data_IF_196693170947
#
_entry.id   IF_196693170947
#
_cell.length_a   1.000
_cell.length_b   1.000
_cell.length_c   1.000
_cell.angle_alpha   90.00
_cell.angle_beta   90.00
_cell.angle_gamma   90.00
#
_symmetry.space_group_name_H-M   'P 1'
#
loop_
_entity.id
_entity.type
_entity.pdbx_description
1 polymer ?
#
# COMPACT_ATOMS: atom_id res chain seq x y z
N UNK A 1 -5.74 -12.15 1.13
CA UNK A 1 -6.71 -11.36 0.87
C UNK A 1 -7.99 -11.81 0.54
N UNK A 2 -8.56 -12.41 -0.19
CA UNK A 2 -10.00 -13.21 -0.24
C UNK A 2 -10.59 -13.84 0.88
N UNK A 3 -9.83 -14.72 1.86
CA UNK A 3 -10.09 -15.30 2.79
C UNK A 3 -10.05 -15.18 4.19
N UNK A 4 -9.52 -13.51 4.22
CA UNK A 4 -9.37 -12.82 4.99
C UNK A 4 -9.16 -11.39 4.65
N UNK A 5 -10.77 -10.88 4.12
CA UNK A 5 -11.00 -9.56 3.74
C UNK A 5 -10.72 -8.86 5.01
N UNK A 6 -10.90 -8.68 6.36
CA UNK A 6 -10.60 -7.26 7.17
C UNK A 6 -8.86 -7.35 7.44
N UNK A 7 -8.20 -8.56 7.18
CA UNK A 7 -6.72 -8.36 8.41
C UNK A 7 -6.20 -7.01 7.78
N UNK A 8 -6.60 -6.52 6.63
CA UNK A 8 -5.80 -5.02 6.31
C UNK A 8 -6.64 -3.87 6.91
N UNK A 9 -7.75 -4.12 7.42
CA UNK A 9 -8.92 -3.09 7.14
C UNK A 9 -8.60 -1.59 7.60
N UNK A 10 -7.28 -2.11 8.72
CA UNK A 10 -7.06 -0.51 9.19
C UNK A 10 -5.98 0.07 8.55
N UNK A 11 -5.27 -0.34 8.07
CA UNK A 11 -4.00 -0.19 6.90
C UNK A 11 -4.76 0.76 5.90
N UNK A 12 -6.02 0.33 4.98
CA UNK A 12 -6.59 1.37 3.96
C UNK A 12 -7.75 2.06 5.18
N UNK A 13 -8.08 1.76 6.41
CA UNK A 13 -8.99 2.97 6.74
C UNK A 13 -7.79 4.22 6.74
N UNK A 14 -6.69 4.22 7.28
CA UNK A 14 -5.58 5.10 7.37
C UNK A 14 -5.40 6.03 6.05
N UNK A 15 -5.26 5.36 4.70
CA UNK A 15 -4.65 6.10 3.65
C UNK A 15 -5.93 7.16 3.42
N UNK A 16 -7.14 6.32 3.33
CA UNK A 16 -8.27 6.87 3.17
C UNK A 16 -8.67 8.14 3.76
N UNK A 17 -8.56 8.10 5.57
CA UNK A 17 -8.41 8.74 6.41
C UNK A 17 -7.41 10.04 5.82
N UNK A 18 -6.56 10.19 5.56
CA UNK A 18 -5.81 11.38 5.23
C UNK A 18 -6.22 12.08 3.94
N UNK A 19 -7.32 10.90 2.93
CA UNK A 19 -7.66 11.49 1.79
C UNK A 19 -8.41 12.43 1.79
N UNK A 20 -9.20 12.93 3.05
CA UNK A 20 -10.48 13.82 3.45
C UNK A 20 -11.52 13.16 1.84
N UNK A 21 -11.62 12.54 2.14
CA UNK A 21 -13.23 12.01 0.57
C UNK A 21 -14.50 12.64 1.17
N UNK A 22 -14.95 13.15 0.07
CA UNK A 22 -16.04 13.34 -0.24
C UNK A 22 -16.89 13.13 -1.27
N UNK A 23 -18.07 12.78 -1.13
CA UNK A 23 -19.29 12.60 -2.15
C UNK A 23 -19.14 12.95 -3.61
N UNK A 24 -18.65 12.30 -4.59
CA UNK A 24 -18.11 13.00 -5.90
C UNK A 24 -16.87 13.17 -6.44
N UNK A 25 -16.04 13.00 -5.06
CA UNK A 25 -14.68 12.80 -5.37
C UNK A 25 -14.13 11.25 -6.60
N UNK A 26 -13.28 11.69 -6.93
CA UNK A 26 -12.79 10.24 -8.41
C UNK A 26 -11.37 10.75 -7.56
N UNK A 27 -11.10 9.14 -7.11
CA UNK A 27 -9.71 8.36 -5.85
C UNK A 27 -8.94 7.29 -7.31
N UNK A 28 -8.31 8.16 -7.54
CA UNK A 28 -7.25 7.22 -8.44
C UNK A 28 -6.03 6.41 -7.44
N UNK A 29 -5.98 5.29 -7.60
CA UNK A 29 -5.63 3.48 -6.64
C UNK A 29 -4.14 3.36 -7.67
N UNK A 30 -3.04 3.60 -7.48
CA UNK A 30 -2.14 3.26 -8.34
C UNK A 30 -0.79 2.92 -7.19
N UNK A 31 0.18 1.28 -7.37
CA UNK A 31 -0.44 0.79 -7.87
C UNK A 31 -1.89 -0.07 -7.44
N UNK A 32 -2.97 -0.52 -7.59
CA UNK A 32 -3.92 -0.79 -6.99
C UNK A 32 -4.43 -1.98 -6.55
N UNK A 33 -2.86 -3.04 -7.03
CA UNK A 33 -3.54 -4.66 -6.14
C UNK A 33 -3.95 -5.35 -6.55
N UNK A 34 -4.95 -6.02 -5.82
CA UNK A 34 -6.14 -6.55 -6.33
C UNK A 34 -7.67 -5.49 -6.20
N UNK A 35 -7.30 -4.18 -5.88
CA UNK A 35 -8.49 -3.03 -6.23
C UNK A 35 -9.35 -3.18 -4.74
N UNK A 36 -8.54 -3.58 -3.66
CA UNK A 36 -8.99 -3.76 -2.39
C UNK A 36 -9.64 -1.88 -1.19
N UNK A 37 -8.78 -1.76 -2.27
CA UNK A 37 -9.21 0.22 -1.32
C UNK A 37 -10.36 0.34 -1.77
N UNK A 38 -10.73 0.03 -3.30
CA UNK A 38 -12.31 0.38 -3.46
C UNK A 38 -13.28 0.11 -2.54
N UNK A 39 -13.04 -1.50 -1.60
CA UNK A 39 -14.36 -1.31 -0.55
C UNK A 39 -14.15 -0.83 0.50
N UNK A 40 -13.43 0.41 1.02
CA UNK A 40 -13.27 0.87 1.96
C UNK A 40 -13.52 2.67 1.69
N UNK A 41 -13.66 2.89 0.12
CA UNK A 41 -14.24 4.15 -0.34
C UNK A 41 -15.22 4.65 0.50
N UNK A 42 -15.58 5.89 1.11
CA UNK A 42 -17.29 6.68 1.35
C UNK A 42 -17.77 6.27 0.35
N UNK A 43 -18.94 6.33 0.33
CA UNK A 43 -20.21 6.27 -0.42
C UNK A 43 -20.29 7.53 -1.27
N UNK A 44 -20.31 7.53 -2.79
CA UNK A 44 -20.78 8.51 -3.80
C UNK A 44 -19.14 8.75 -4.05
N UNK A 45 -18.30 8.14 -4.11
CA UNK A 45 -16.85 8.02 -4.61
C UNK A 45 -16.44 7.62 -5.30
N UNK A 46 -15.99 7.73 -6.61
CA UNK A 46 -15.75 7.13 -7.47
C UNK A 46 -13.99 6.61 -7.49
N UNK A 47 -14.04 5.38 -7.86
CA UNK A 47 -12.38 4.76 -7.99
C UNK A 47 -12.34 4.46 -9.73
N UNK A 48 -10.81 4.58 -9.46
CA UNK A 48 -10.49 4.72 -10.57
C UNK A 48 -8.99 3.70 -10.07
N UNK A 49 -9.01 2.22 -10.59
CA UNK A 49 -7.17 1.38 -10.00
C UNK A 49 -6.95 1.32 -11.33
N UNK A 50 -4.99 1.40 -10.93
CA UNK A 50 -4.34 0.83 -12.28
C UNK A 50 -3.38 -0.03 -11.87
N UNK A 51 -3.36 -1.13 -11.94
CA UNK A 51 -2.83 -2.56 -11.56
C UNK A 51 -1.52 -3.04 -13.18
N UNK A 52 -0.25 -2.94 -13.14
CA UNK A 52 0.32 -3.25 -14.35
C UNK A 52 0.56 -5.08 -14.02
N UNK A 53 0.68 -5.43 -12.84
CA UNK A 53 0.93 -7.21 -12.44
C UNK A 53 -0.35 -8.01 -12.41
N UNK A 54 -0.64 -8.95 -13.73
CA UNK A 54 -1.76 -9.85 -14.31
C UNK A 54 -1.91 -10.68 -12.72
N UNK A 55 -1.50 -10.94 -12.09
CA UNK A 55 -1.54 -11.65 -10.90
C UNK A 55 -2.29 -11.16 -10.04
N UNK A 56 -2.69 -9.51 -10.13
CA UNK A 56 -3.60 -9.05 -9.01
C UNK A 56 -4.73 -8.65 -9.61
N UNK A 57 -5.04 -9.06 -11.29
CA UNK A 57 -5.45 -8.09 -11.85
C UNK A 57 -6.81 -9.05 -12.28
N UNK A 58 -7.26 -10.09 -11.42
CA UNK A 58 -8.20 -11.18 -11.85
C UNK A 58 -9.49 -10.65 -10.73
N UNK A 59 -9.78 -9.74 -10.27
CA UNK A 59 -10.91 -8.92 -9.27
C UNK A 59 -11.68 -8.48 -9.87
N UNK A 60 -11.69 -8.09 -11.00
CA UNK A 60 -13.34 -7.21 -11.52
C UNK A 60 -12.55 -5.46 -11.82
N UNK A 61 -13.05 -4.75 -12.40
CA UNK A 61 -13.14 -3.18 -12.93
C UNK A 61 -12.04 -2.79 -12.97
N UNK A 62 -10.53 -3.48 -13.48
CA UNK A 62 -9.69 -2.34 -13.84
C UNK A 62 -9.52 -2.17 -14.93
N UNK A 63 -9.34 -1.06 -15.62
CA UNK A 63 -9.27 -0.27 -16.83
C UNK A 63 -7.41 -0.81 -17.19
N UNK A 64 -7.77 -1.90 -18.50
CA UNK A 64 -6.62 -2.04 -19.36
C UNK A 64 -5.89 -3.28 -19.07
N UNK A 65 -5.46 -3.93 -20.14
CA UNK A 65 -4.90 -4.98 -19.86
C UNK A 65 -2.76 -4.38 -20.10
N UNK A 66 -2.47 -3.66 -19.54
CA UNK A 66 -1.45 -2.87 -19.70
C UNK A 66 -0.17 -3.70 -18.54
N UNK A 67 0.88 -3.86 -19.08
CA UNK A 67 1.86 -4.76 -18.72
C UNK A 67 2.59 -3.75 -18.36
N UNK A 68 3.05 -2.21 -17.90
CA UNK A 68 3.16 -1.53 -17.38
C UNK A 68 2.60 -0.15 -16.52
N UNK A 69 3.33 -0.13 -15.39
CA UNK A 69 2.66 1.04 -14.98
C UNK A 69 2.64 2.39 -15.19
N UNK A 70 3.70 2.51 -16.24
CA UNK A 70 3.34 4.06 -16.76
C UNK A 70 3.72 3.63 -18.35
N UNK A 71 2.94 4.48 -19.26
CA UNK A 71 1.95 5.76 -18.35
C UNK A 71 0.56 5.33 -17.81
N UNK A 72 0.10 6.19 -16.95
CA UNK A 72 -0.73 5.89 -16.51
C UNK A 72 -2.26 5.96 -17.59
N UNK A 73 -3.42 4.64 -17.75
CA UNK A 73 -3.80 5.21 -19.00
C UNK A 73 -5.11 6.30 -18.64
N UNK A 74 -5.25 7.14 -18.16
CA UNK A 74 -6.18 8.40 -17.95
C UNK A 74 -5.62 9.92 -18.39
N UNK A 75 -6.51 10.77 -18.27
CA UNK A 75 -6.81 12.32 -18.78
C UNK A 75 -5.82 12.91 -18.03
N UNK A 76 -5.72 13.99 -18.34
CA UNK A 76 -4.84 14.87 -17.64
C UNK A 76 -6.14 16.02 -16.39
N UNK A 77 -5.79 15.58 -15.10
CA UNK A 77 -7.01 16.27 -14.32
C UNK A 77 -8.27 15.46 -13.90
N UNK A 78 -8.11 14.03 -13.82
CA UNK A 78 -9.26 13.44 -13.94
C UNK A 78 -9.56 13.27 -12.32
N UNK A 79 -8.37 13.04 -11.78
CA UNK A 79 -8.96 12.72 -10.71
C UNK A 79 -9.01 13.65 -9.41
N UNK A 80 -9.51 13.44 -8.17
CA UNK A 80 -9.71 14.30 -7.29
C UNK A 80 -8.27 14.09 -6.06
N UNK A 81 -8.31 12.41 -5.91
CA UNK A 81 -7.25 12.41 -4.82
C UNK A 81 -6.71 10.80 -5.53
N UNK A 82 -5.23 10.60 -5.60
CA UNK A 82 -4.72 10.08 -5.80
C UNK A 82 -4.36 8.72 -4.16
N UNK A 83 -4.21 7.56 -3.92
CA UNK A 83 -3.89 6.71 -3.29
C UNK A 83 -2.96 5.57 -3.50
N UNK A 84 -1.28 5.84 -3.22
CA UNK A 84 -0.78 4.25 -3.44
C UNK A 84 -0.26 4.28 -2.53
N UNK A 85 -1.00 2.45 -2.19
CA UNK A 85 -0.43 1.88 -0.72
C UNK A 85 0.56 0.64 -1.31
N UNK A 86 1.57 1.06 -0.04
CA UNK A 86 2.10 -0.19 -0.26
C UNK A 86 2.52 -1.02 -1.84
N UNK A 87 3.20 -0.33 -2.63
CA UNK A 87 3.36 -0.32 -3.29
C UNK A 87 4.83 0.26 -4.28
N UNK A 88 4.69 1.36 -3.72
CA UNK A 88 5.73 2.36 -4.36
C UNK A 88 7.37 1.88 -4.11
N UNK A 89 7.69 1.26 -2.87
CA UNK A 89 9.07 0.34 -2.51
C UNK A 89 9.32 -0.23 -3.44
N UNK A 90 8.38 -1.02 -5.06
CA UNK A 90 9.32 -1.55 -5.46
C UNK A 90 9.92 -0.81 -6.81
N UNK A 91 9.19 0.89 -6.83
CA UNK A 91 10.48 1.72 -7.80
C UNK A 91 11.76 2.05 -7.29
N UNK A 92 13.09 1.73 -7.54
CA UNK A 92 13.72 2.61 -7.71
C UNK A 92 14.05 4.20 -7.98
N UNK A 93 13.26 4.60 -8.44
CA UNK A 93 12.95 6.07 -9.06
C UNK A 93 11.80 6.11 -9.00
N UNK A 94 10.85 6.77 -7.92
CA UNK A 94 9.39 7.40 -7.98
C UNK A 94 9.17 8.39 -8.89
N UNK A 95 9.89 9.01 -9.28
CA UNK A 95 9.05 10.63 -9.90
C UNK A 95 8.62 10.48 -10.89
N UNK A 96 8.59 9.04 -12.44
CA UNK A 96 8.17 9.16 -13.11
C UNK A 96 6.65 8.67 -12.62
N UNK A 97 6.44 7.96 -11.66
CA UNK A 97 4.64 7.82 -11.34
C UNK A 97 4.75 8.68 -10.63
N UNK A 98 5.36 9.97 -9.81
CA UNK A 98 4.64 11.16 -9.05
C UNK A 98 3.98 12.26 -10.25
N UNK A 99 5.18 12.13 -11.19
CA UNK A 99 5.11 12.93 -12.33
C UNK A 99 3.60 12.96 -13.02
N UNK A 100 3.53 11.19 -13.04
CA UNK A 100 1.97 10.84 -13.83
C UNK A 100 0.76 10.90 -12.87
N UNK A 101 1.08 10.76 -11.48
CA UNK A 101 -0.25 11.33 -10.66
C UNK A 101 -0.39 12.67 -10.73
N UNK A 102 0.94 13.48 -10.95
CA UNK A 102 0.44 15.12 -11.00
C UNK A 102 -0.40 15.93 -12.00
N UNK A 103 -0.23 14.84 -13.30
CA UNK A 103 -0.66 15.23 -14.62
C UNK A 103 -2.37 14.72 -14.18
N UNK A 104 -2.30 13.73 -13.81
CA UNK A 104 -3.41 12.86 -13.32
C UNK A 104 -4.79 13.42 -12.47
N UNK A 105 -3.96 14.02 -11.20
CA UNK A 105 -4.53 14.89 -10.12
C UNK A 105 -5.02 16.64 -10.53
N UNK A 106 -6.44 16.67 -10.16
CA UNK A 106 -6.42 17.92 -10.71
C UNK A 106 -5.56 19.22 -9.60
N UNK A 107 -5.79 20.48 -10.22
CA UNK A 107 -5.23 21.38 -9.07
C UNK A 107 -5.76 21.37 -8.13
N UNK A 108 -5.27 21.79 -6.95
CA UNK A 108 -5.56 21.36 -4.99
C UNK A 108 -5.99 20.09 -5.31
N UNK A 109 -5.90 19.03 -6.03
CA UNK A 109 -6.32 17.75 -5.58
C UNK A 109 -4.86 17.24 -4.78
N UNK A 110 -5.54 15.99 -4.22
CA UNK A 110 -3.92 15.39 -2.78
C UNK A 110 -4.22 14.18 -3.83
N UNK A 111 -2.45 13.96 -3.23
CA UNK A 111 -1.36 12.69 -3.19
C UNK A 111 -1.23 12.12 -1.50
N UNK A 112 -1.99 10.70 -1.70
CA UNK A 112 -1.38 9.92 -0.21
C UNK A 112 -0.99 8.75 -0.58
N UNK A 113 0.65 9.30 -0.73
CA UNK A 113 1.87 7.65 -0.18
C UNK A 113 1.53 7.16 1.18
N UNK A 114 1.34 5.94 0.99
CA UNK A 114 1.39 5.35 2.26
C UNK A 114 2.31 3.75 2.11
N UNK A 115 3.26 4.07 2.66
CA UNK A 115 4.59 2.97 2.18
C UNK A 115 5.77 2.37 3.65
N UNK A 116 6.18 1.73 3.09
CA UNK A 116 7.25 0.73 4.17
C UNK A 116 7.99 1.95 4.58
N UNK A 117 8.53 2.29 5.61
CA UNK A 117 9.69 3.88 6.25
C UNK A 117 10.89 2.44 6.20
N UNK A 118 12.02 3.82 5.61
CA UNK A 118 13.10 2.65 5.99
C UNK A 118 13.72 2.55 7.25
N UNK A 119 14.40 1.51 7.42
CA UNK A 119 14.96 1.28 8.55
C UNK A 119 13.91 0.79 9.55
N UNK A 120 12.52 0.67 9.26
CA UNK A 120 11.59 0.27 10.19
C UNK A 120 11.30 -1.26 10.49
N UNK A 121 10.96 -1.99 11.60
CA UNK A 121 10.84 -2.93 11.74
C UNK A 121 9.71 -3.88 10.56
N UNK A 122 8.97 -3.55 9.64
CA UNK A 122 8.18 -3.66 8.52
C UNK A 122 9.44 -3.73 7.26
N UNK A 123 10.42 -3.28 7.29
CA UNK A 123 10.97 -2.80 6.01
C UNK A 123 12.58 -4.10 6.21
N UNK A 124 13.00 -4.37 7.60
CA UNK A 124 13.68 -5.32 7.98
C UNK A 124 12.62 -6.70 7.57
N UNK A 125 11.54 -6.74 8.26
CA UNK A 125 11.16 -7.85 8.02
C UNK A 125 10.95 -8.45 6.34
N UNK A 126 10.49 -7.21 5.75
CA UNK A 126 9.87 -7.72 4.72
C UNK A 126 11.86 -7.72 3.75
N UNK A 127 12.93 -7.09 3.64
CA UNK A 127 13.98 -7.13 3.33
C UNK A 127 14.57 -8.84 3.79
N UNK A 128 15.00 -8.90 5.37
CA UNK A 128 15.57 -9.82 5.72
C UNK A 128 14.77 -11.14 6.01
N UNK A 129 13.41 -11.24 5.70
CA UNK A 129 12.85 -12.49 6.34
C UNK A 129 12.25 -12.91 4.63
N UNK A 130 11.21 -11.74 4.07
CA UNK A 130 10.69 -11.99 3.25
C UNK A 130 11.80 -12.24 1.50
N UNK A 131 12.77 -11.61 1.44
CA UNK A 131 13.66 -11.62 0.59
C UNK A 131 14.45 -13.10 0.98
N UNK A 132 14.49 -12.96 1.94
CA UNK A 132 15.30 -14.72 2.00
C UNK A 132 14.71 -15.64 1.52
N UNK A 133 13.01 -15.49 1.66
CA UNK A 133 12.20 -16.74 1.14
C UNK A 133 11.00 -16.99 0.81
N UNK A 134 11.14 -15.34 -0.54
CA UNK A 134 10.12 -15.37 -1.53
C UNK A 134 11.59 -15.77 -2.78
N UNK A 135 10.91 -16.42 -3.50
CA UNK A 135 11.09 -16.88 -5.01
C UNK A 135 12.05 -16.02 -6.17
N UNK A 136 11.94 -14.74 -6.23
CA UNK A 136 12.48 -13.76 -6.45
C UNK A 136 13.22 -12.75 -5.48
N UNK A 137 13.16 -12.97 -4.45
CA UNK A 137 13.79 -11.86 -3.23
C UNK A 137 12.97 -10.69 -3.33
N UNK A 138 12.86 -10.04 -2.48
CA UNK A 138 12.46 -8.43 -2.03
C UNK A 138 14.13 -7.59 -1.62
N UNK A 139 14.01 -6.49 -1.95
CA UNK A 139 14.68 -5.34 -2.12
C UNK A 139 14.11 -3.88 -2.26
N UNK A 140 13.84 -3.57 -1.18
CA UNK A 140 12.29 -2.37 -0.98
C UNK A 140 13.26 -1.02 -1.15
N UNK A 141 12.94 -0.06 -1.78
CA UNK A 141 13.45 0.93 -1.68
C UNK A 141 12.16 1.89 -0.84
N UNK A 142 12.47 2.00 0.33
CA UNK A 142 11.51 2.19 1.34
C UNK A 142 11.69 3.77 1.35
N UNK A 143 10.38 4.23 1.87
CA UNK A 143 10.23 6.08 2.18
C UNK A 143 11.40 6.11 3.09
N UNK A 144 11.62 7.32 2.42
CA UNK A 144 12.41 8.10 3.44
C UNK A 144 12.82 9.55 3.11
N UNK A 145 14.06 10.55 3.62
CA UNK A 145 13.99 11.63 2.86
C UNK A 145 14.22 11.91 1.58
N UNK A 146 14.45 10.76 0.56
CA UNK A 146 14.91 11.29 -1.01
C UNK A 146 13.31 11.38 -1.75
N UNK A 147 12.39 10.31 -0.86
CA UNK A 147 10.84 9.91 -1.74
C UNK A 147 10.77 11.85 -1.28
N UNK A 148 11.00 12.60 -0.38
CA UNK A 148 10.09 13.78 0.14
C UNK A 148 10.88 14.99 -1.13
N UNK A 149 12.12 14.23 -1.33
CA UNK A 149 12.90 15.56 -2.49
C UNK A 149 12.40 15.25 -3.93
N UNK A 150 12.15 13.52 -4.11
CA UNK A 150 11.18 13.25 -5.39
C UNK A 150 9.88 13.69 -5.43
N UNK A 151 8.80 13.80 -4.66
CA UNK A 151 7.66 14.63 -4.84
C UNK A 151 8.19 16.12 -5.11
N UNK A 152 8.83 16.45 -4.07
CA UNK A 152 9.22 18.41 -4.44
C UNK A 152 9.95 18.53 -6.02
N UNK A 153 10.72 17.61 -6.54
CA UNK A 153 11.18 17.67 -7.94
C UNK A 153 9.85 17.43 -8.57
N UNK A 154 8.89 16.81 -8.60
CA UNK A 154 7.48 16.60 -9.61
C UNK A 154 6.39 17.46 -9.19
N UNK A 155 6.75 18.27 -8.21
CA UNK A 155 5.51 19.62 -8.34
C UNK A 155 4.65 19.17 -7.44
N UNK A 156 4.96 18.33 -6.22
CA UNK A 156 4.32 18.15 -5.31
C UNK A 156 4.62 19.37 -4.35
N UNK A 157 3.85 19.51 -3.31
CA UNK A 157 3.33 20.42 -2.17
C UNK A 157 3.48 19.06 -1.02
N UNK A 158 4.34 18.76 -0.50
CA UNK A 158 4.52 18.18 1.19
C UNK A 158 3.93 18.86 2.37
N UNK A 159 2.18 18.40 2.49
CA UNK A 159 1.72 19.04 3.60
C UNK A 159 1.98 18.87 5.40
N UNK A 160 2.25 17.09 5.20
CA UNK A 160 2.96 16.95 6.17
C UNK A 160 2.72 15.07 6.09
N UNK A 161 3.89 14.54 7.37
CA UNK A 161 3.80 12.98 6.98
C UNK A 161 3.53 12.52 8.64
N UNK A 162 3.20 11.36 8.98
CA UNK A 162 2.90 10.73 10.12
C UNK A 162 3.37 9.46 9.81
N UNK A 163 3.44 8.40 10.75
CA UNK A 163 3.69 6.85 10.98
C UNK A 163 2.97 6.58 12.04
N UNK A 164 1.50 6.10 11.55
CA UNK A 164 0.81 5.59 12.50
C UNK A 164 1.31 3.78 12.94
N UNK A 165 0.75 3.25 14.11
CA UNK A 165 1.27 2.00 14.44
C UNK A 165 -0.35 1.70 14.33
N UNK A 166 -0.80 0.18 13.56
CA UNK A 166 -1.80 -0.40 13.28
C UNK A 166 -1.79 -1.98 13.28
N UNK A 167 -3.00 -2.83 13.40
CA UNK A 167 -2.57 -4.14 13.81
C UNK A 167 -2.79 -4.58 12.22
N UNK A 168 -2.59 -5.69 11.50
CA UNK A 168 -3.31 -6.35 10.80
C UNK A 168 -3.90 -7.53 11.88
N UNK A 169 -5.46 -7.84 11.63
CA UNK A 169 -6.29 -8.48 12.15
C UNK A 169 -6.47 -9.93 12.42
N UNK A 170 -6.16 -10.75 12.95
CA UNK A 170 -6.65 -12.57 12.57
C UNK A 170 -7.06 -12.85 13.74
N UNK A 171 -7.63 -13.97 13.65
CA UNK A 171 -8.66 -14.84 14.44
C UNK A 171 -7.62 -15.33 15.55
N UNK A 172 -6.28 -15.90 14.78
CA UNK A 172 -5.24 -16.91 15.13
C UNK A 172 -4.25 -16.92 14.88
N UNK A 173 -3.08 -16.71 15.25
CA UNK A 173 -1.21 -17.05 15.14
C UNK A 173 -1.19 -17.61 13.34
N UNK A 174 -2.18 -18.84 13.90
CA UNK A 174 -1.70 -19.76 12.47
C UNK A 174 -2.25 -18.89 11.53
N UNK A 175 -3.39 -18.39 11.31
CA UNK A 175 -4.02 -17.63 10.38
C UNK A 175 -3.30 -16.52 9.82
N UNK A 176 -3.16 -15.66 10.97
CA UNK A 176 -1.59 -14.43 10.79
C UNK A 176 -0.44 -14.97 10.12
N UNK A 177 0.00 -15.80 10.16
CA UNK A 177 1.12 -16.64 9.46
C UNK A 177 0.72 -17.15 7.86
N UNK A 178 -0.06 -18.30 7.99
CA UNK A 178 -0.91 -18.63 6.93
C UNK A 178 -1.03 -17.07 5.60
N UNK A 179 -1.83 -16.33 6.12
CA UNK A 179 -1.96 -14.98 5.58
C UNK A 179 -0.54 -14.30 4.49
N UNK A 180 0.28 -14.55 6.15
CA UNK A 180 1.67 -14.11 5.11
C UNK A 180 2.68 -14.78 4.47
N UNK A 181 2.17 -15.52 4.82
CA UNK A 181 3.05 -16.92 4.06
C UNK A 181 2.65 -16.92 2.72
N UNK A 182 1.10 -16.51 2.39
CA UNK A 182 0.58 -16.88 1.19
C UNK A 182 0.78 -15.17 0.42
N UNK A 183 0.38 -14.30 1.23
CA UNK A 183 0.81 -13.06 0.79
C UNK A 183 1.81 -12.53 -0.11
N UNK A 184 3.15 -12.83 0.50
CA UNK A 184 4.53 -12.53 0.21
C UNK A 184 5.05 -13.83 -0.39
N UNK A 185 4.46 -14.49 -0.22
CA UNK A 185 4.64 -15.80 -1.57
C UNK A 185 5.91 -16.56 -1.11
N UNK A 186 6.15 -17.13 -0.02
CA UNK A 186 7.40 -17.61 0.53
C UNK A 186 7.45 -19.10 0.21
N UNK A 187 8.45 -19.26 -0.06
CA UNK A 187 8.61 -20.80 -1.03
C UNK A 187 9.54 -21.78 -0.19
N UNK A 188 10.34 -21.15 0.74
CA UNK A 188 11.39 -21.74 1.35
C UNK A 188 11.43 -22.16 2.87
N UNK A 189 10.30 -21.33 3.85
CA UNK A 189 9.65 -21.93 4.80
C UNK A 189 8.68 -22.07 5.00
N UNK A 190 8.19 -22.43 5.99
CA UNK A 190 7.30 -23.23 6.85
C UNK A 190 6.01 -22.03 7.41
N UNK A 191 4.85 -22.33 7.85
CA UNK A 191 4.05 -21.44 8.51
C UNK A 191 4.58 -20.56 9.90
N UNK A 192 5.44 -22.45 10.06
CA UNK A 192 5.58 -22.27 11.85
C UNK A 192 7.03 -21.00 12.11
N UNK A 193 7.85 -21.21 10.89
CA UNK A 193 9.10 -20.57 10.42
C UNK A 193 8.76 -18.99 10.51
N UNK A 194 7.57 -19.13 9.68
CA UNK A 194 6.63 -17.38 9.39
C UNK A 194 5.81 -16.49 10.59
N UNK A 195 5.28 -17.35 11.50
CA UNK A 195 5.04 -17.33 12.66
C UNK A 195 5.74 -16.79 13.68
N UNK A 196 6.84 -17.43 13.81
CA UNK A 196 8.33 -17.09 14.59
C UNK A 196 8.71 -15.70 14.62
N UNK A 197 8.80 -15.49 13.41
CA UNK A 197 9.23 -14.32 12.25
C UNK A 197 8.78 -13.10 12.66
N UNK A 198 7.31 -13.54 12.38
CA UNK A 198 6.40 -12.13 12.27
C UNK A 198 6.47 -11.88 13.82
N UNK A 199 6.42 -12.84 14.82
CA UNK A 199 6.41 -12.54 16.37
C UNK A 199 7.65 -11.97 17.09
N UNK A 200 8.81 -12.43 16.09
CA UNK A 200 10.27 -11.68 16.80
C UNK A 200 10.63 -10.60 16.17
N UNK A 201 10.23 -9.87 15.09
CA UNK A 201 10.53 -8.87 14.02
C UNK A 201 9.81 -7.81 14.27
N UNK A 202 8.03 -8.21 14.32
CA UNK A 202 6.83 -7.14 13.89
C UNK A 202 6.53 -6.92 15.36
N UNK A 203 6.34 -7.69 15.70
CA UNK A 203 5.50 -8.07 17.57
C UNK A 203 4.32 -8.55 17.31
N UNK A 204 3.85 -9.46 18.03
CA UNK A 204 1.95 -9.74 18.31
C UNK A 204 1.55 -9.35 19.60
N UNK A 205 0.07 -8.74 19.39
CA UNK A 205 -0.74 -8.66 20.85
C UNK A 205 -1.68 -9.31 20.07
N UNK A 206 -2.15 -10.15 21.55
CA UNK A 206 -3.47 -10.97 22.01
C UNK A 206 -4.68 -9.65 22.10
N UNK A 207 -5.70 -9.66 21.57
CA UNK A 207 -6.79 -8.94 21.42
C UNK A 207 -8.15 -9.43 22.13
N UNK A 208 -9.07 -8.68 22.16
CA UNK A 208 -10.48 -9.40 23.17
C UNK A 208 -11.02 -10.56 21.79
N UNK A 209 -10.91 -11.47 22.45
CA UNK A 209 -12.41 -12.84 22.05
C UNK A 209 -10.89 -13.40 21.25
N UNK A 210 -10.11 -13.63 21.58
CA UNK A 210 -8.76 -14.53 21.23
C UNK A 210 -8.55 -14.61 20.08
N UNK A 211 -8.88 -13.10 19.57
CA UNK A 211 -8.04 -12.19 18.49
C UNK A 211 -6.44 -12.03 18.29
N UNK A 212 -5.37 -12.12 17.21
CA UNK A 212 -4.65 -11.62 17.26
C UNK A 212 -4.16 -10.48 16.37
N UNK A 213 -3.00 -9.31 16.67
CA UNK A 213 -2.69 -8.13 15.98
C UNK A 213 -1.15 -8.35 15.88
N UNK A 214 -0.95 -8.53 14.74
CA UNK A 214 0.08 -8.41 13.82
C UNK A 214 0.53 -6.93 13.65
N UNK A 215 1.50 -6.46 14.55
CA UNK A 215 1.81 -4.78 14.42
C UNK A 215 2.40 -4.58 12.99
N UNK A 216 1.95 -3.71 12.60
CA UNK A 216 2.49 -3.06 11.22
C UNK A 216 2.30 -1.66 11.43
N UNK A 217 3.31 -0.80 10.21
CA UNK A 217 3.33 0.59 10.56
C UNK A 217 3.69 1.05 8.81
N UNK A 218 3.51 2.36 8.37
CA UNK A 218 3.73 2.62 7.33
C UNK A 218 4.25 4.02 7.14
N UNK A 219 4.83 4.49 6.36
CA UNK A 219 5.17 6.09 6.56
C UNK A 219 3.82 6.61 5.34
N UNK A 220 2.97 7.46 6.36
CA UNK A 220 2.34 7.91 5.23
C UNK A 220 2.51 9.82 5.04
N UNK A 221 2.68 10.01 3.71
CA UNK A 221 2.64 11.58 3.08
C UNK A 221 1.82 11.64 2.42
N UNK A 222 1.45 13.04 2.52
CA UNK A 222 0.12 13.40 2.24
C UNK A 222 0.69 15.43 1.25
N UNK A 223 0.50 14.90 0.12
CA UNK A 223 0.88 16.12 -0.86
C UNK A 223 -0.16 16.63 -1.42
N UNK A 224 0.01 17.94 -1.74
CA UNK A 224 -0.82 18.81 -2.79
C UNK A 224 -0.06 19.05 -3.86
N UNK A 225 -1.33 18.94 -5.29
CA UNK A 225 -0.98 19.98 -6.34
C UNK A 225 -1.20 21.10 -6.54
N UNK A 226 -0.48 21.53 -6.05
CA UNK A 226 0.01 23.30 -6.63
C UNK A 226 -0.64 23.70 -8.01
#
# INVERSE_FOLDING_TARGET
>A
MQRYPNARQHEFAQAIESAELVAGMVVADVPAGGGYLSRYLPSGCRWIGHEPCASFTNHGAMTGKSTSLLPLPWLDAVADVAISLAGVHHLSDKRPLFSELHRVIKPGGRLIVSDVAAGSAVAHFLDDYVGAHNSTGHDGVFLDDHTFQELRETGWTVLYSYTPYFNWEFSTRFEMASFCHELFSLSTSTIAETQTAIETMLGVSDKDDNNVGMNWSLLTVVAERS
#
